data_IF_800870926097
#
_entry.id   IF_800870926097
#
_cell.length_a   1.000
_cell.length_b   1.000
_cell.length_c   1.000
_cell.angle_alpha   90.00
_cell.angle_beta   90.00
_cell.angle_gamma   90.00
#
_symmetry.space_group_name_H-M   'P 1'
#
loop_
_entity.id
_entity.type
_entity.pdbx_description
1 polymer ?
#
# COMPACT_ATOMS: atom_id res chain seq x y z
N UNK A 1 -4.10 -1.22 -12.82
CA UNK A 1 -5.37 -2.17 -13.90
C UNK A 1 -4.78 -3.69 -13.94
N UNK A 2 -5.78 -5.04 -13.95
CA UNK A 2 -5.22 -5.73 -14.01
C UNK A 2 -4.92 -6.44 -15.21
N UNK A 3 -3.44 -6.65 -15.28
CA UNK A 3 -2.60 -7.03 -16.93
C UNK A 3 -3.36 -8.70 -16.83
N UNK A 4 -2.92 -9.53 -16.06
CA UNK A 4 -3.12 -11.38 -15.78
C UNK A 4 -3.93 -11.45 -14.45
N UNK A 5 -4.50 -12.27 -14.99
CA UNK A 5 -5.13 -13.06 -13.89
C UNK A 5 -5.25 -14.85 -14.24
N UNK A 6 -4.84 -15.66 -12.89
CA UNK A 6 -4.72 -17.19 -13.12
C UNK A 6 -5.88 -17.04 -11.77
N UNK A 7 -7.06 -18.57 -12.31
CA UNK A 7 -7.78 -18.97 -11.31
C UNK A 7 -7.74 -20.65 -11.41
N UNK A 8 -7.30 -21.16 -10.00
CA UNK A 8 -7.49 -22.23 -9.40
C UNK A 8 -8.26 -22.78 -8.61
N UNK A 9 -9.24 -23.61 -9.50
CA UNK A 9 -10.28 -24.25 -8.46
C UNK A 9 -10.02 -25.18 -7.68
N UNK A 10 -10.18 -25.54 -6.23
CA UNK A 10 -10.19 -26.85 -5.23
C UNK A 10 -11.08 -28.30 -6.05
N UNK A 11 -10.43 -29.09 -5.55
CA UNK A 11 -11.22 -30.17 -5.94
C UNK A 11 -12.34 -30.09 -5.04
N UNK A 12 -11.84 -30.03 -4.00
CA UNK A 12 -12.71 -29.55 -2.45
C UNK A 12 -13.21 -28.36 -1.81
N UNK A 13 -14.15 -28.27 -1.66
CA UNK A 13 -13.97 -26.92 -0.81
C UNK A 13 -13.15 -27.18 0.80
N UNK A 14 -13.16 -26.13 1.19
CA UNK A 14 -12.26 -26.08 2.51
C UNK A 14 -13.55 -25.88 3.31
N UNK A 15 -13.38 -26.34 4.62
CA UNK A 15 -14.07 -26.11 5.72
C UNK A 15 -14.40 -24.88 6.30
N UNK A 16 -13.68 -23.93 5.60
CA UNK A 16 -13.76 -22.25 6.12
C UNK A 16 -14.15 -21.84 4.67
N UNK A 17 -14.97 -22.03 3.91
CA UNK A 17 -15.55 -21.65 2.21
C UNK A 17 -14.72 -21.63 1.09
N UNK A 18 -13.67 -21.80 1.44
CA UNK A 18 -12.80 -21.49 0.23
C UNK A 18 -12.92 -22.79 -0.47
N UNK A 19 -12.96 -22.15 -1.99
CA UNK A 19 -13.32 -22.89 -3.04
C UNK A 19 -12.41 -23.11 -4.25
N UNK A 20 -11.25 -21.96 -4.18
CA UNK A 20 -10.36 -21.48 -5.49
C UNK A 20 -9.60 -20.65 -4.95
N UNK A 21 -8.35 -20.33 -5.50
CA UNK A 21 -7.10 -19.10 -5.29
C UNK A 21 -7.03 -18.37 -6.77
N UNK A 22 -6.97 -17.43 -6.79
CA UNK A 22 -6.56 -16.78 -7.51
C UNK A 22 -5.13 -15.51 -7.50
N UNK A 23 -4.74 -15.77 -8.36
CA UNK A 23 -3.26 -14.93 -8.62
C UNK A 23 -3.37 -13.60 -9.87
N UNK A 24 -3.36 -12.55 -9.19
CA UNK A 24 -3.15 -11.05 -10.32
C UNK A 24 -2.11 -10.77 -10.69
N UNK A 25 -1.98 -9.78 -11.67
CA UNK A 25 -0.91 -9.05 -11.92
C UNK A 25 -1.76 -7.43 -12.08
N UNK A 26 -0.81 -6.58 -11.24
CA UNK A 26 -1.74 -5.34 -11.41
C UNK A 26 -0.03 -4.39 -11.84
N UNK A 27 -0.57 -3.36 -12.76
CA UNK A 27 0.67 -2.50 -13.49
C UNK A 27 1.37 -3.40 -14.09
N UNK A 28 0.68 -4.25 -14.38
CA UNK A 28 2.82 -5.04 -15.12
C UNK A 28 4.22 -4.81 -13.95
N UNK A 29 3.39 -4.21 -12.59
CA UNK A 29 4.31 -3.72 -11.31
C UNK A 29 4.49 -5.25 -10.56
N UNK A 30 3.35 -5.57 -10.20
CA UNK A 30 4.06 -6.54 -9.33
C UNK A 30 2.48 -7.78 -9.33
N UNK A 31 2.76 -8.99 -8.69
CA UNK A 31 1.42 -9.94 -8.77
C UNK A 31 1.28 -10.03 -7.35
N UNK A 32 -0.06 -10.31 -7.10
CA UNK A 32 -0.48 -11.11 -5.57
C UNK A 32 -1.13 -12.49 -5.64
N UNK A 33 -0.37 -13.18 -5.27
CA UNK A 33 -1.06 -14.47 -4.99
C UNK A 33 -1.79 -14.63 -3.68
N UNK A 34 -2.58 -15.76 -3.47
CA UNK A 34 -3.15 -16.48 -2.42
C UNK A 34 -4.67 -15.65 -1.98
N UNK A 35 -5.75 -14.73 -3.32
CA UNK A 35 -6.55 -14.22 -3.48
C UNK A 35 -7.46 -15.71 -3.49
N UNK A 36 -8.47 -15.56 -1.96
CA UNK A 36 -9.52 -16.54 -1.54
C UNK A 36 -10.41 -16.07 -2.50
N UNK A 37 -10.90 -17.27 -2.96
CA UNK A 37 -12.30 -17.22 -3.65
C UNK A 37 -13.19 -18.28 -2.84
N UNK A 38 -14.30 -17.65 -2.47
CA UNK A 38 -15.07 -18.28 -1.10
C UNK A 38 -16.74 -18.40 -1.66
N UNK A 39 -17.46 -19.18 -0.81
CA UNK A 39 -18.58 -19.51 -1.00
C UNK A 39 -19.22 -19.36 0.19
N UNK A 40 -20.49 -18.64 0.18
CA UNK A 40 -21.13 -17.99 1.56
C UNK A 40 -22.03 -19.02 1.53
N UNK A 41 -21.85 -19.66 3.37
CA UNK A 41 -22.06 -20.65 3.99
C UNK A 41 -23.93 -20.73 4.06
N UNK A 42 -24.59 -19.54 3.61
CA UNK A 42 -25.69 -19.09 4.36
C UNK A 42 -26.48 -19.46 2.49
N UNK A 43 -25.83 -18.48 1.79
CA UNK A 43 -26.97 -18.38 0.61
C UNK A 43 -26.06 -19.08 -0.73
N UNK A 44 -25.20 -19.63 -0.77
CA UNK A 44 -24.12 -20.52 -1.48
C UNK A 44 -23.04 -19.17 -2.79
N UNK A 45 -23.62 -17.95 -2.38
CA UNK A 45 -22.73 -17.15 -3.34
C UNK A 45 -21.54 -16.96 -2.90
N UNK A 46 -20.95 -16.44 -4.54
CA UNK A 46 -19.20 -16.63 -4.50
C UNK A 46 -18.59 -15.18 -3.92
N UNK A 47 -17.65 -14.86 -3.40
CA UNK A 47 -17.04 -13.79 -3.19
C UNK A 47 -15.33 -13.82 -3.53
N UNK A 48 -14.76 -12.97 -3.65
CA UNK A 48 -13.39 -12.65 -3.42
C UNK A 48 -12.75 -12.17 -2.11
N UNK A 49 -12.16 -12.76 -1.70
CA UNK A 49 -11.14 -11.97 -0.36
C UNK A 49 -9.52 -12.05 -0.87
N UNK A 50 -8.81 -10.66 -0.79
CA UNK A 50 -7.88 -10.33 -0.91
C UNK A 50 -6.75 -11.61 0.77
N UNK A 51 -5.65 -11.52 0.18
CA UNK A 51 -4.33 -11.91 1.44
C UNK A 51 -4.64 -11.59 2.51
N UNK A 52 -5.01 -12.39 3.50
CA UNK A 52 -4.86 -11.74 4.59
C UNK A 52 -4.36 -12.43 5.42
N UNK A 53 -3.80 -11.18 6.55
CA UNK A 53 -2.52 -11.93 8.04
C UNK A 53 -3.42 -11.82 8.87
N UNK A 54 -3.13 -12.68 10.51
CA UNK A 54 -3.93 -12.39 11.69
C UNK A 54 -2.80 -11.40 12.49
N UNK A 55 -3.49 -10.55 13.12
CA UNK A 55 -2.50 -9.49 14.01
C UNK A 55 -2.93 -10.62 15.53
N UNK A 56 -1.81 -9.83 16.25
CA UNK A 56 -1.39 -10.11 17.71
C UNK A 56 -2.99 -10.55 18.82
N UNK A 57 -3.88 -9.72 18.39
CA UNK A 57 -4.62 -9.25 18.98
C UNK A 57 -5.37 -10.29 18.05
N UNK A 58 -5.49 -11.34 17.91
CA UNK A 58 -6.38 -11.96 16.39
C UNK A 58 -7.56 -11.54 15.58
N UNK A 59 -7.31 -10.44 15.32
CA UNK A 59 -8.31 -10.00 14.08
C UNK A 59 -7.18 -9.96 12.66
N UNK A 60 -8.42 -10.27 11.66
CA UNK A 60 -7.53 -10.38 10.48
C UNK A 60 -7.71 -9.29 9.49
N UNK A 61 -6.13 -8.55 9.09
CA UNK A 61 -6.35 -7.46 8.06
C UNK A 61 -5.58 -7.85 6.69
N UNK A 62 -6.26 -7.06 5.36
CA UNK A 62 -5.35 -7.45 4.40
C UNK A 62 -3.93 -6.78 4.49
N UNK A 63 -2.88 -8.27 3.58
CA UNK A 63 -1.48 -7.54 3.41
C UNK A 63 -1.66 -6.59 1.93
N UNK A 64 -2.59 -6.58 1.08
CA UNK A 64 -2.62 -5.87 0.08
C UNK A 64 -4.06 -5.57 -0.21
N UNK A 65 -4.66 -4.11 -0.94
CA UNK A 65 -6.28 -4.47 -1.39
C UNK A 65 -6.14 -3.14 -2.16
N UNK A 66 -7.15 -2.72 -3.18
CA UNK A 66 -7.63 -1.67 -4.04
C UNK A 66 -7.95 -0.53 -3.25
N UNK A 67 -7.24 0.28 -3.44
CA UNK A 67 -7.55 1.77 -2.76
C UNK A 67 -8.85 2.64 -3.07
N UNK A 68 -9.33 1.74 -4.43
CA UNK A 68 -10.81 2.63 -5.28
C UNK A 68 -11.60 1.67 -5.41
N UNK A 69 -13.50 1.28 -5.09
CA UNK A 69 -13.96 0.24 -5.22
C UNK A 69 -13.97 -0.18 -6.66
N UNK A 70 -13.65 0.98 -7.65
CA UNK A 70 -13.97 0.17 -9.37
C UNK A 70 -12.73 -0.89 -9.43
N UNK A 71 -11.34 -0.27 -9.12
CA UNK A 71 -10.50 -1.57 -9.17
C UNK A 71 -10.90 -2.96 -8.18
N UNK A 72 -11.39 -3.01 -7.19
CA UNK A 72 -11.96 -3.92 -6.43
C UNK A 72 -13.02 -4.58 -7.33
N UNK A 73 -13.93 -4.02 -7.64
CA UNK A 73 -15.68 -4.29 -8.22
C UNK A 73 -14.78 -5.22 -9.48
N UNK A 74 -14.13 -4.38 -10.19
CA UNK A 74 -13.29 -5.31 -11.72
C UNK A 74 -12.45 -6.27 -10.65
N UNK A 75 -11.49 -6.38 -10.07
CA UNK A 75 -10.56 -7.92 -9.67
C UNK A 75 -11.90 -8.92 -9.41
N UNK A 76 -12.89 -8.36 -8.60
CA UNK A 76 -14.45 -9.62 -8.39
C UNK A 76 -15.07 -9.95 -9.17
N UNK A 77 -15.49 -9.04 -10.10
CA UNK A 77 -15.99 -9.58 -11.60
C UNK A 77 -14.76 -10.49 -12.64
N UNK A 78 -13.94 -10.30 -13.20
CA UNK A 78 -12.74 -10.91 -13.53
C UNK A 78 -12.37 -12.59 -13.06
N UNK A 79 -12.04 -12.33 -11.47
CA UNK A 79 -12.35 -13.74 -11.07
C UNK A 79 -13.24 -14.24 -10.86
N UNK A 80 -14.09 -14.09 -10.32
CA UNK A 80 -15.21 -14.85 -10.49
C UNK A 80 -16.05 -15.30 -12.14
N UNK A 81 -15.79 -14.52 -12.83
CA UNK A 81 -15.94 -15.19 -14.34
C UNK A 81 -15.43 -15.68 -15.01
N UNK A 82 -14.08 -15.89 -14.52
CA UNK A 82 -13.10 -16.78 -15.08
C UNK A 82 -12.66 -18.17 -14.11
N UNK A 83 -13.54 -17.99 -12.85
CA UNK A 83 -14.56 -19.31 -11.62
C UNK A 83 -15.28 -19.97 -12.52
N UNK A 84 -15.86 -18.83 -12.91
CA UNK A 84 -17.80 -19.73 -13.55
C UNK A 84 -17.73 -19.98 -14.54
N UNK A 85 -16.49 -19.74 -15.55
CA UNK A 85 -16.83 -20.14 -16.80
C UNK A 85 -15.61 -21.85 -16.79
N UNK A 86 -15.00 -22.11 -15.91
CA UNK A 86 -14.16 -22.84 -15.45
C UNK A 86 -13.00 -22.35 -16.57
N UNK A 87 -12.56 -21.07 -16.62
CA UNK A 87 -11.36 -20.42 -17.14
C UNK A 87 -10.54 -20.43 -16.51
N UNK A 88 -9.32 -21.01 -16.65
CA UNK A 88 -7.84 -21.29 -16.44
C UNK A 88 -7.25 -19.72 -15.58
N UNK A 89 -6.99 -19.17 -16.97
CA UNK A 89 -6.42 -17.97 -17.15
C UNK A 89 -7.37 -16.47 -17.64
N UNK A 90 -7.06 -15.17 -17.48
CA UNK A 90 -6.83 -14.08 -18.07
C UNK A 90 -5.88 -13.54 -18.49
N UNK A 91 -6.00 -12.49 -19.95
CA UNK A 91 -4.46 -11.34 -19.86
C UNK A 91 -5.40 -10.78 -20.73
N UNK A 92 -5.11 -9.41 -19.85
CA UNK A 92 -5.71 -8.30 -20.81
C UNK A 92 -4.83 -7.83 -22.29
N UNK A 93 -5.01 -8.11 -23.14
CA UNK A 93 -4.25 -7.86 -24.65
C UNK A 93 -4.04 -6.92 -25.08
N UNK A 94 -4.70 -5.90 -24.63
CA UNK A 94 -4.24 -4.36 -25.08
C UNK A 94 -3.15 -4.06 -24.70
N UNK A 95 -2.94 -4.27 -22.84
CA UNK A 95 -2.17 -4.18 -22.27
C UNK A 95 -0.76 -5.34 -22.63
N UNK A 96 -0.92 -6.33 -22.98
CA UNK A 96 0.13 -7.14 -23.59
C UNK A 96 1.03 -6.64 -24.71
N UNK A 97 0.47 -5.94 -25.44
CA UNK A 97 1.12 -5.09 -26.72
C UNK A 97 2.14 -3.50 -25.67
N UNK A 98 1.38 -3.07 -24.68
CA UNK A 98 2.11 -1.72 -24.71
C UNK A 98 3.56 -2.32 -23.30
N UNK A 99 4.32 -1.98 -24.08
CA UNK A 99 6.05 -1.78 -23.71
C UNK A 99 6.15 -1.37 -22.37
N UNK A 100 5.63 -0.56 -21.66
CA UNK A 100 5.90 0.84 -21.50
C UNK A 100 4.79 0.78 -19.73
N UNK A 101 5.48 0.57 -18.22
CA UNK A 101 5.03 0.99 -17.24
C UNK A 101 4.62 2.70 -17.01
N UNK A 102 4.36 3.14 -18.44
CA UNK A 102 4.26 4.62 -17.88
C UNK A 102 3.14 5.01 -17.19
N UNK A 103 2.97 5.65 -16.23
CA UNK A 103 2.45 6.61 -15.52
C UNK A 103 2.16 5.68 -14.14
N UNK A 104 2.43 4.73 -14.07
CA UNK A 104 2.01 4.32 -12.28
C UNK A 104 2.61 4.72 -11.58
N UNK A 105 1.82 5.31 -10.62
CA UNK A 105 2.96 6.17 -9.48
C UNK A 105 3.18 4.88 -8.41
N UNK A 106 4.46 5.06 -8.28
CA UNK A 106 4.64 4.44 -7.01
C UNK A 106 5.16 5.11 -5.62
N UNK A 107 4.69 5.03 -4.47
CA UNK A 107 4.80 5.99 -3.36
C UNK A 107 4.77 4.97 -2.06
N UNK A 108 5.75 5.28 -1.09
CA UNK A 108 5.77 4.72 0.29
C UNK A 108 4.85 6.02 1.26
N UNK A 109 4.17 5.29 2.15
CA UNK A 109 3.73 6.27 3.39
C UNK A 109 3.68 5.43 4.52
N UNK A 110 3.17 6.01 5.78
CA UNK A 110 3.23 5.13 7.30
C UNK A 110 4.47 4.37 7.76
N UNK A 111 5.71 5.20 7.05
CA UNK A 111 6.44 4.44 8.10
C UNK A 111 7.06 4.69 9.18
N UNK A 112 7.15 3.13 9.98
CA UNK A 112 7.76 3.18 11.50
C UNK A 112 9.18 2.67 11.25
N UNK A 113 9.60 3.40 11.98
CA UNK A 113 11.56 3.35 11.97
C UNK A 113 11.66 2.33 13.47
N UNK A 114 12.25 1.65 13.27
CA UNK A 114 12.60 0.67 14.37
C UNK A 114 14.49 1.15 15.19
N UNK A 115 14.24 0.94 16.27
CA UNK A 115 15.45 1.48 17.31
C UNK A 115 16.13 -0.53 17.00
N UNK A 116 17.19 -0.57 16.04
CA UNK A 116 17.54 -2.10 16.00
C UNK A 116 18.01 -2.63 17.64
N UNK A 117 18.80 -1.52 18.15
CA UNK A 117 19.90 -1.64 19.20
C UNK A 117 18.90 -2.40 20.24
N UNK A 118 17.70 -1.64 20.59
CA UNK A 118 17.01 -2.41 21.74
C UNK A 118 15.70 -3.36 20.94
N UNK A 119 15.58 -3.52 19.85
CA UNK A 119 14.98 -4.90 19.19
C UNK A 119 15.56 -5.63 18.88
N UNK A 120 17.34 -6.05 19.41
CA UNK A 120 17.92 -7.00 18.72
C UNK A 120 17.27 -7.56 17.36
N UNK A 121 16.89 -6.44 16.41
CA UNK A 121 16.24 -7.18 15.41
C UNK A 121 17.20 -6.26 13.79
N UNK A 122 17.34 -7.24 12.71
CA UNK A 122 18.14 -6.78 11.85
C UNK A 122 16.72 -5.70 10.99
N UNK A 123 15.52 -5.67 11.33
CA UNK A 123 14.69 -5.17 10.86
C UNK A 123 14.82 -3.23 10.92
N UNK A 124 15.03 -2.60 10.09
CA UNK A 124 14.70 -1.12 10.23
C UNK A 124 13.97 -0.15 10.18
N UNK A 125 12.62 -0.74 9.32
CA UNK A 125 11.42 -0.42 9.34
C UNK A 125 10.23 -1.08 8.69
N UNK A 126 9.03 -0.98 8.72
CA UNK A 126 7.96 -1.48 7.89
C UNK A 126 7.22 -0.11 7.53
N UNK A 127 6.69 -0.04 6.69
CA UNK A 127 5.25 0.82 5.75
C UNK A 127 4.47 0.30 4.80
N UNK A 128 3.83 1.09 4.00
CA UNK A 128 2.76 0.93 2.87
C UNK A 128 3.38 1.33 2.11
N UNK A 129 3.13 0.44 0.63
CA UNK A 129 3.77 0.87 -0.60
C UNK A 129 2.37 0.99 -1.14
N UNK A 130 2.36 2.14 -1.76
CA UNK A 130 1.32 2.68 -2.80
C UNK A 130 1.48 2.63 -4.01
N UNK A 131 1.14 1.56 -4.90
CA UNK A 131 1.32 1.22 -6.77
C UNK A 131 0.38 1.26 -7.23
N UNK A 132 0.09 2.11 -8.11
CA UNK A 132 -1.01 2.69 -8.95
C UNK A 132 -2.30 2.80 -7.70
N UNK A 133 -3.76 1.95 -8.19
CA UNK A 133 -4.85 2.17 -7.13
C UNK A 133 -4.47 0.59 -6.45
N UNK A 134 -3.46 0.35 -5.77
CA UNK A 134 -3.21 -0.69 -4.82
C UNK A 134 -2.35 -0.49 -4.10
N UNK A 135 -2.88 -0.65 -2.58
CA UNK A 135 -1.99 -0.59 -1.23
C UNK A 135 -1.30 -1.71 -0.56
N UNK A 136 0.09 -1.93 -0.66
CA UNK A 136 0.56 -3.07 -0.14
C UNK A 136 0.95 -2.60 1.70
N UNK A 137 0.56 -3.56 2.60
CA UNK A 137 1.22 -3.45 3.94
C UNK A 137 2.05 -3.82 4.57
N UNK A 138 2.42 -2.99 5.59
CA UNK A 138 3.85 -4.09 5.97
C UNK A 138 4.96 -4.39 5.24
N UNK A 139 5.10 -3.52 4.04
CA UNK A 139 6.62 -4.03 3.52
C UNK A 139 7.13 -3.50 4.76
N UNK A 140 8.54 -4.12 4.57
CA UNK A 140 9.83 -3.83 5.78
C UNK A 140 10.85 -3.80 5.00
N UNK A 141 11.89 -2.62 6.06
CA UNK A 141 13.57 -2.37 5.24
C UNK A 141 14.18 -3.26 6.27
N UNK A 142 14.87 -3.95 6.09
CA UNK A 142 15.98 -5.03 6.90
C UNK A 142 17.61 -4.60 6.78
N UNK A 143 18.48 -4.34 7.89
CA UNK A 143 19.65 -4.33 6.90
C UNK A 143 20.18 -5.73 6.68
N UNK A 144 20.98 -5.79 5.62
CA UNK A 144 21.86 -7.09 5.50
C UNK A 144 23.09 -6.61 6.26
N UNK A 145 23.90 -7.99 5.72
CA UNK A 145 25.00 -8.39 6.29
C UNK A 145 26.21 -6.86 6.49
N UNK A 146 26.29 -6.41 5.31
CA UNK A 146 26.47 -5.08 5.22
C UNK A 146 25.86 -3.66 5.52
N UNK A 147 24.79 -4.30 6.82
CA UNK A 147 24.56 -2.41 6.93
C UNK A 147 23.40 -1.66 6.10
N UNK A 148 23.42 -2.18 4.91
CA UNK A 148 22.99 -1.76 4.06
C UNK A 148 21.37 -2.00 4.09
N UNK A 149 20.07 -1.08 3.64
CA UNK A 149 18.75 -1.23 3.76
C UNK A 149 18.21 -2.28 2.65
N UNK A 150 17.37 -3.13 2.72
CA UNK A 150 17.31 -4.16 1.92
C UNK A 150 15.33 -4.61 2.17
N UNK A 151 14.82 -4.08 1.02
CA UNK A 151 13.06 -4.01 0.92
C UNK A 151 12.43 -5.79 0.85
N UNK A 152 12.01 -5.94 1.97
CA UNK A 152 11.03 -7.28 2.07
C UNK A 152 9.64 -6.78 1.71
N UNK A 153 9.19 -7.38 1.26
CA UNK A 153 7.30 -7.86 0.66
C UNK A 153 7.11 -8.61 1.24
N UNK A 154 5.78 -8.95 1.56
CA UNK A 154 4.78 -9.60 2.38
C UNK A 154 4.71 -11.32 1.86
N UNK A 155 5.23 -11.85 2.62
CA UNK A 155 5.25 -13.27 2.60
C UNK A 155 4.52 -14.04 3.09
N UNK A 156 4.37 -15.21 3.29
CA UNK A 156 3.76 -16.04 4.42
C UNK A 156 4.82 -17.73 4.17
N UNK A 157 5.54 -18.04 5.52
CA UNK A 157 5.76 -19.17 5.79
C UNK A 157 4.70 -20.42 5.60
N UNK A 158 5.14 -21.48 5.33
CA UNK A 158 4.42 -22.84 5.03
C UNK A 158 4.82 -23.76 6.59
N UNK A 159 3.84 -24.80 5.91
CA UNK A 159 4.09 -25.74 7.40
C UNK A 159 5.22 -26.75 7.25
N UNK A 160 6.65 -26.70 5.92
CA UNK A 160 7.31 -27.15 6.11
C UNK A 160 8.74 -26.13 6.43
N UNK A 161 8.15 -24.75 6.66
CA UNK A 161 9.03 -23.76 6.46
C UNK A 161 9.72 -23.02 5.89
N UNK A 162 9.39 -23.31 4.46
CA UNK A 162 9.53 -22.48 3.08
C UNK A 162 8.53 -21.17 2.94
N UNK A 163 9.76 -20.23 2.42
CA UNK A 163 8.84 -19.01 2.23
C UNK A 163 7.93 -18.78 0.89
N UNK A 164 6.96 -18.15 0.80
CA UNK A 164 6.17 -17.91 -0.44
C UNK A 164 5.56 -16.28 -0.70
N UNK A 165 6.13 -15.84 -1.17
CA UNK A 165 5.72 -14.53 -1.59
C UNK A 165 4.18 -14.18 -2.01
N UNK A 166 3.83 -13.34 -1.15
CA UNK A 166 1.72 -12.92 -1.58
C UNK A 166 2.22 -11.83 -2.27
N UNK A 167 3.00 -10.95 -2.03
CA UNK A 167 3.44 -9.63 -2.99
C UNK A 167 4.72 -9.79 -4.12
N UNK A 168 4.80 -9.99 -4.80
CA UNK A 168 5.91 -10.39 -6.24
C UNK A 168 6.00 -9.32 -6.77
N UNK A 169 6.93 -9.18 -6.97
CA UNK A 169 7.19 -7.92 -8.26
C UNK A 169 7.44 -8.72 -9.83
N UNK A 170 7.33 -8.16 -10.53
CA UNK A 170 7.14 -9.10 -12.07
C UNK A 170 8.34 -9.25 -12.39
N UNK A 171 9.30 -8.23 -12.16
CA UNK A 171 10.71 -8.20 -12.98
C UNK A 171 11.65 -7.50 -11.38
N UNK A 172 13.07 -7.31 -11.75
CA UNK A 172 13.96 -6.67 -11.00
C UNK A 172 14.43 -4.92 -11.37
N UNK A 173 13.38 -4.90 -12.24
CA UNK A 173 13.36 -3.24 -12.68
C UNK A 173 12.00 -2.91 -11.94
N UNK A 174 10.89 -3.96 -11.33
CA UNK A 174 9.68 -3.53 -10.54
C UNK A 174 10.61 -3.36 -9.37
N UNK A 175 10.65 -4.51 -8.80
CA UNK A 175 11.52 -4.62 -7.32
C UNK A 175 12.41 -3.25 -7.13
N UNK A 176 13.55 -2.86 -7.97
CA UNK A 176 14.12 -1.64 -7.51
C UNK A 176 13.69 -0.78 -7.56
N UNK A 177 12.87 -0.08 -8.13
CA UNK A 177 11.56 0.92 -7.94
C UNK A 177 10.85 0.93 -6.34
N UNK A 178 10.13 -0.01 -6.13
CA UNK A 178 9.80 -0.35 -5.11
C UNK A 178 10.60 -0.12 -3.53
N UNK A 179 12.25 -0.52 -3.85
CA UNK A 179 13.09 -0.75 -3.38
C UNK A 179 13.46 0.65 -2.77
N UNK A 180 13.61 1.31 -4.37
CA UNK A 180 14.19 2.84 -3.97
C UNK A 180 13.00 4.02 -3.12
N UNK A 181 11.95 3.59 -3.57
CA UNK A 181 10.58 4.27 -3.23
C UNK A 181 10.92 4.00 -1.73
N UNK A 182 10.82 2.58 -1.09
CA UNK A 182 10.80 2.81 0.67
C UNK A 182 11.99 2.83 1.24
N UNK A 183 12.99 2.88 0.53
CA UNK A 183 14.38 3.99 1.12
C UNK A 183 14.22 5.12 1.14
N UNK A 184 13.73 5.77 0.53
CA UNK A 184 13.68 7.06 0.49
C UNK A 184 12.74 7.44 1.34
N UNK A 185 11.63 6.94 1.53
CA UNK A 185 10.33 7.04 2.55
C UNK A 185 11.26 7.02 3.59
N UNK A 186 11.96 5.99 3.96
CA UNK A 186 12.24 5.56 5.79
C UNK A 186 13.61 6.95 6.28
N UNK A 187 14.47 7.36 4.90
CA UNK A 187 15.36 8.19 4.91
C UNK A 187 15.00 9.47 5.26
N UNK A 188 13.46 9.76 4.77
CA UNK A 188 12.16 11.19 4.82
C UNK A 188 12.86 11.48 6.80
N UNK A 189 13.27 12.89 6.66
CA UNK A 189 13.09 13.26 7.89
C UNK A 189 11.14 14.03 8.37
N UNK A 190 10.90 13.71 9.28
CA UNK A 190 9.16 14.42 9.08
C UNK A 190 9.91 15.52 10.18
N UNK A 191 8.90 16.49 9.98
CA UNK A 191 8.69 17.51 11.13
C UNK A 191 7.27 17.73 11.65
N UNK A 192 7.00 18.44 12.07
CA UNK A 192 5.68 18.54 13.08
C UNK A 192 5.40 20.09 13.28
N UNK A 193 4.13 20.24 13.31
CA UNK A 193 3.50 21.78 13.46
C UNK A 193 2.21 21.30 14.16
N UNK A 194 2.37 22.39 14.89
CA UNK A 194 0.48 22.87 14.85
C UNK A 194 0.21 24.26 14.63
N UNK A 195 -1.20 23.96 13.64
CA UNK A 195 -1.66 25.16 12.91
C UNK A 195 -2.85 25.66 13.46
N UNK A 196 -3.10 26.84 12.79
CA UNK A 196 -4.79 27.33 13.48
C UNK A 196 -5.34 27.40 12.17
N UNK A 197 -6.70 26.91 11.96
CA UNK A 197 -7.24 26.69 10.82
C UNK A 197 -7.12 27.73 9.62
N UNK A 198 -6.81 29.19 10.18
CA UNK A 198 -6.33 29.82 9.14
C UNK A 198 -5.43 29.67 8.05
N UNK A 199 -3.83 29.15 9.01
CA UNK A 199 -2.78 28.82 8.49
C UNK A 199 -2.94 27.78 7.55
N UNK A 200 -3.73 26.84 8.14
CA UNK A 200 -3.97 25.45 7.80
C UNK A 200 -4.71 25.73 6.06
N UNK A 201 -5.78 26.73 6.28
CA UNK A 201 -6.23 26.97 4.80
C UNK A 201 -4.97 27.53 3.93
N UNK A 202 -4.26 28.57 4.43
CA UNK A 202 -3.35 29.01 3.61
C UNK A 202 -2.03 27.81 3.13
N UNK A 203 -1.86 27.29 3.76
CA UNK A 203 -1.17 26.06 3.44
C UNK A 203 -1.79 24.78 2.40
N UNK A 204 -2.71 24.32 2.58
CA UNK A 204 -3.83 24.03 1.64
C UNK A 204 -3.97 24.19 -0.26
N UNK A 205 -4.07 26.01 -0.16
CA UNK A 205 -3.99 26.34 -1.67
C UNK A 205 -2.56 26.67 -1.95
N UNK A 206 -1.21 25.72 -1.33
CA UNK A 206 -0.27 25.19 -1.93
C UNK A 206 -0.28 24.05 -2.30
N UNK A 207 -0.66 23.43 -3.44
CA UNK A 207 -1.00 22.47 -3.78
C UNK A 207 0.53 21.36 -4.05
N UNK A 208 1.12 22.13 -3.97
CA UNK A 208 2.95 21.42 -3.87
C UNK A 208 3.38 20.76 -2.49
N UNK A 209 2.34 21.36 -1.53
CA UNK A 209 3.49 20.61 0.03
C UNK A 209 2.67 19.00 -0.06
N UNK A 210 3.09 18.15 0.48
CA UNK A 210 2.62 16.76 0.80
C UNK A 210 2.74 16.97 2.61
N UNK A 211 1.47 17.11 2.74
CA UNK A 211 1.47 17.23 4.60
C UNK A 211 -0.31 16.19 4.86
N UNK A 212 0.59 15.85 5.83
CA UNK A 212 -0.52 14.66 6.64
C UNK A 212 -1.44 15.95 7.71
N UNK A 213 -2.11 15.86 8.01
CA UNK A 213 -3.31 16.24 8.97
C UNK A 213 -4.07 15.74 10.09
N UNK A 214 -4.07 15.94 11.36
CA UNK A 214 -4.90 15.69 12.45
C UNK A 214 -5.78 16.62 13.17
N UNK A 215 -7.09 16.90 13.38
CA UNK A 215 -7.62 18.22 13.99
C UNK A 215 -7.24 17.66 15.37
N UNK A 216 -6.86 18.86 16.63
CA UNK A 216 -6.26 18.59 17.99
C UNK A 216 -7.61 19.26 18.63
N UNK A 217 -7.95 18.81 20.30
CA UNK A 217 -9.32 18.94 20.80
C UNK A 217 -9.50 20.77 20.78
N UNK A 218 -8.24 21.22 20.87
CA UNK A 218 -8.39 22.77 20.92
C UNK A 218 -8.74 23.53 19.73
N UNK A 219 -8.88 22.84 18.72
CA UNK A 219 -9.81 23.50 17.40
C UNK A 219 -8.74 23.53 16.30
N UNK A 220 -6.99 23.81 17.05
CA UNK A 220 -5.74 23.40 16.50
C UNK A 220 -5.72 22.28 15.31
N UNK A 221 -5.03 22.29 14.38
CA UNK A 221 -4.48 21.37 13.27
C UNK A 221 -3.00 20.80 13.62
N UNK A 222 -2.46 19.75 13.97
CA UNK A 222 -1.56 18.91 13.86
C UNK A 222 -1.28 18.60 12.56
N UNK A 223 0.07 19.39 12.08
CA UNK A 223 0.56 18.79 10.86
C UNK A 223 1.59 18.07 10.59
N UNK A 224 2.13 17.34 9.75
CA UNK A 224 3.24 16.43 9.47
C UNK A 224 3.84 16.38 8.12
N UNK A 225 5.01 16.67 8.23
CA UNK A 225 5.57 16.94 6.54
C UNK A 225 7.12 16.62 6.14
N UNK A 226 7.65 16.87 5.35
CA UNK A 226 9.11 16.50 5.24
C UNK A 226 9.79 17.99 5.52
N UNK A 227 11.32 16.91 6.50
CA UNK A 227 11.82 18.66 6.67
C UNK A 227 12.27 19.32 6.29
N UNK A 228 12.91 19.09 4.76
CA UNK A 228 13.25 20.21 3.75
C UNK A 228 12.23 21.34 3.28
N UNK A 229 10.54 20.99 3.73
CA UNK A 229 9.68 22.12 3.50
C UNK A 229 9.66 22.64 4.59
N UNK A 230 10.25 22.88 5.71
CA UNK A 230 10.08 24.04 6.66
C UNK A 230 9.86 25.56 6.39
N UNK A 231 11.18 25.47 5.64
CA UNK A 231 11.08 27.21 5.34
C UNK A 231 9.88 27.23 4.45
N UNK A 232 9.85 26.66 3.56
CA UNK A 232 8.49 27.22 2.61
C UNK A 232 7.53 27.14 3.81
N UNK A 233 7.07 26.43 4.55
CA UNK A 233 5.92 26.44 5.42
C UNK A 233 5.98 27.84 6.07
N UNK A 234 6.92 27.88 6.82
CA UNK A 234 7.06 29.22 7.39
C UNK A 234 7.25 30.16 7.07
N UNK A 235 7.07 30.55 5.36
CA UNK A 235 6.97 31.31 4.88
C UNK A 235 5.61 31.65 4.47
N UNK A 236 4.99 30.49 4.25
CA UNK A 236 3.28 30.84 3.74
C UNK A 236 2.65 31.02 5.38
N UNK A 237 2.75 30.64 6.02
CA UNK A 237 2.09 30.98 7.79
C UNK A 237 2.70 32.47 8.03
N UNK A 238 3.82 32.72 7.74
CA UNK A 238 4.07 34.39 8.35
C UNK A 238 3.56 35.07 7.26
N UNK A 239 3.29 34.54 6.01
CA UNK A 239 2.44 35.45 5.15
C UNK A 239 0.74 35.70 5.31
N UNK A 240 0.53 34.83 5.74
CA UNK A 240 -1.20 34.27 6.00
C UNK A 240 -1.21 34.99 7.29
N UNK A 241 -0.67 34.99 8.79
CA UNK A 241 -0.33 36.10 9.45
C UNK A 241 -0.49 37.66 9.42
N UNK A 242 0.10 37.89 8.32
CA UNK A 242 0.65 39.34 8.15
C UNK A 242 -0.64 39.73 7.58
N UNK A 243 -1.15 39.07 6.48
CA UNK A 243 -2.30 39.49 6.03
C UNK A 243 -3.50 39.31 6.96
N UNK A 244 -3.62 38.65 7.93
CA UNK A 244 -5.00 38.71 8.92
C UNK A 244 -4.65 40.22 9.94
N UNK A 245 -3.45 40.23 10.45
CA UNK A 245 -3.04 41.54 11.08
C UNK A 245 -3.53 42.84 10.44
N UNK A 246 -3.34 42.78 9.10
CA UNK A 246 -3.69 44.17 8.02
C UNK A 246 -5.03 44.68 8.57
N UNK A 247 -5.89 43.52 8.28
CA UNK A 247 -7.39 43.18 8.22
C UNK A 247 -8.41 43.48 9.83
N UNK A 248 -7.89 43.15 10.56
CA UNK A 248 -8.04 43.67 12.01
C UNK A 248 -7.76 44.86 12.67
N UNK A 249 -7.25 45.80 11.61
CA UNK A 249 -6.42 47.54 12.04
C UNK A 249 -7.68 47.94 11.17
#
# INVERSE_FOLDING_TARGET
MITNLTVTRLNEPRNNGIVGFATATFDKTFTVNSISIRQNQMDGSLYVRMPQRRTQNGTYIDVCHPLSANTRNELNRLVLDCFNKNQKSYTNLEEQFSTNRQGVSVSAQNCVKYNTAETQSNVLGRMDLVVGDMVIHNAKLYANANGEPQLSLPSYKDSKGDYHGIVIPTDKSAFQELRNVAINEYNTEYKYLECTPHEMKALKENSNLRIKTKELNNGNIAIKFNAKDVAKINDIIQKANAVNNSITR
#
